data_IF_343892103176
#
_entry.id   IF_343892103176
#
_cell.length_a   1.000
_cell.length_b   1.000
_cell.length_c   1.000
_cell.angle_alpha   90.00
_cell.angle_beta   90.00
_cell.angle_gamma   90.00
#
_symmetry.space_group_name_H-M   'P 1'
#
loop_
_entity.id
_entity.type
_entity.pdbx_description
1 polymer ?
#
# COMPACT_ATOMS: atom_id res chain seq x y z
N UNK A 1 -26.26 49.87 -24.11
CA UNK A 1 -26.57 49.78 -22.48
C UNK A 1 -26.93 47.99 -22.84
N UNK A 2 -27.53 47.21 -23.85
CA UNK A 2 -27.65 46.13 -24.02
C UNK A 2 -25.85 45.66 -24.26
N UNK A 3 -25.24 46.08 -24.90
CA UNK A 3 -24.21 45.66 -25.42
C UNK A 3 -23.01 45.25 -24.57
N UNK A 4 -22.84 46.08 -23.58
CA UNK A 4 -21.97 46.12 -22.43
C UNK A 4 -22.20 45.19 -21.26
N UNK A 5 -23.77 44.69 -21.50
CA UNK A 5 -23.84 43.40 -20.16
C UNK A 5 -23.12 42.18 -21.01
N UNK A 6 -23.69 42.03 -22.11
CA UNK A 6 -23.40 40.70 -22.84
C UNK A 6 -21.74 40.80 -23.12
N UNK A 7 -20.93 41.71 -23.03
CA UNK A 7 -19.53 41.76 -23.06
C UNK A 7 -19.02 41.57 -21.56
N UNK A 8 -19.72 41.73 -20.49
CA UNK A 8 -19.34 41.89 -19.18
C UNK A 8 -19.84 39.97 -18.62
N UNK A 9 -20.71 39.60 -19.25
CA UNK A 9 -21.22 38.31 -19.14
C UNK A 9 -19.91 37.21 -19.87
N UNK A 10 -19.72 37.48 -20.85
CA UNK A 10 -18.89 36.42 -21.86
C UNK A 10 -17.44 36.75 -20.60
N UNK A 11 -17.24 37.43 -20.48
CA UNK A 11 -15.81 37.72 -19.89
C UNK A 11 -15.95 37.35 -18.21
N UNK A 12 -16.97 37.10 -18.02
CA UNK A 12 -17.35 36.67 -16.13
C UNK A 12 -17.22 34.87 -16.63
N UNK A 13 -18.17 34.39 -17.73
CA UNK A 13 -18.11 33.21 -17.76
C UNK A 13 -16.21 32.79 -18.50
N UNK A 14 -15.73 33.39 -19.09
CA UNK A 14 -14.34 33.48 -19.54
C UNK A 14 -13.33 33.10 -18.52
N UNK A 15 -13.52 33.98 -17.54
CA UNK A 15 -12.85 33.94 -15.86
C UNK A 15 -12.71 32.58 -15.26
N UNK A 16 -14.33 32.27 -15.34
CA UNK A 16 -14.99 30.93 -14.31
C UNK A 16 -13.98 29.83 -15.03
N UNK A 17 -14.11 30.21 -16.52
CA UNK A 17 -13.70 28.24 -17.44
C UNK A 17 -11.99 28.31 -16.86
N UNK A 18 -11.65 29.31 -17.13
CA UNK A 18 -10.20 29.79 -16.33
C UNK A 18 -9.67 29.20 -15.03
N UNK A 19 -10.02 28.86 -14.32
CA UNK A 19 -9.80 29.18 -12.59
C UNK A 19 -9.75 26.76 -12.62
N UNK A 20 -9.85 26.30 -13.77
CA UNK A 20 -9.76 25.20 -14.10
C UNK A 20 -8.54 24.01 -13.79
N UNK A 21 -7.44 24.98 -13.69
CA UNK A 21 -5.79 24.45 -13.85
C UNK A 21 -4.84 24.83 -12.60
N UNK A 22 -5.93 24.61 -11.47
CA UNK A 22 -5.08 24.45 -9.86
C UNK A 22 -3.98 23.46 -9.99
N UNK A 23 -2.95 23.31 -10.76
CA UNK A 23 -1.40 22.63 -10.58
C UNK A 23 -1.56 22.83 -8.95
N UNK A 24 -1.76 21.43 -8.45
CA UNK A 24 -1.80 21.32 -6.94
C UNK A 24 -0.44 21.20 -6.97
N UNK A 25 0.45 21.84 -6.02
CA UNK A 25 2.01 21.70 -5.55
C UNK A 25 2.44 20.75 -6.08
N UNK A 26 3.25 20.35 -6.74
CA UNK A 26 4.28 19.34 -7.16
C UNK A 26 4.67 18.16 -5.89
N UNK A 27 3.54 17.45 -5.31
CA UNK A 27 3.88 16.65 -4.53
C UNK A 27 4.98 15.98 -4.68
N UNK A 28 6.20 16.22 -4.74
CA UNK A 28 7.34 15.46 -4.41
C UNK A 28 7.41 15.34 -2.69
N UNK A 29 5.92 14.35 -2.45
CA UNK A 29 6.39 14.23 -0.96
C UNK A 29 7.38 12.63 -1.20
N UNK A 30 8.26 13.20 -1.04
CA UNK A 30 9.19 11.86 0.05
C UNK A 30 8.36 11.46 1.43
N UNK A 31 7.55 11.03 0.95
CA UNK A 31 6.94 10.36 1.74
C UNK A 31 8.10 9.17 1.95
N UNK A 32 8.60 9.29 3.33
CA UNK A 32 10.09 8.42 4.21
C UNK A 32 9.31 7.33 4.03
N UNK A 33 9.87 6.40 2.91
CA UNK A 33 10.23 5.14 2.91
C UNK A 33 10.77 4.36 4.11
N UNK A 34 9.59 3.66 4.51
CA UNK A 34 10.11 2.85 5.95
C UNK A 34 10.26 1.33 5.38
N UNK A 35 11.24 1.45 5.93
CA UNK A 35 12.09 0.22 5.51
C UNK A 35 11.64 -0.93 7.23
N UNK A 36 10.30 -2.17 6.67
CA UNK A 36 10.14 -2.80 7.69
C UNK A 36 11.01 -4.01 7.70
N UNK A 37 11.38 -4.93 8.48
CA UNK A 37 12.15 -5.67 8.58
C UNK A 37 11.60 -7.13 8.55
N UNK A 38 11.70 -7.55 7.74
CA UNK A 38 11.06 -9.24 7.03
C UNK A 38 11.10 -9.47 8.70
N UNK A 39 10.02 -10.88 8.86
CA UNK A 39 9.21 -11.57 9.44
C UNK A 39 10.03 -13.31 9.53
N UNK A 40 10.34 -13.43 8.06
CA UNK A 40 10.36 -14.49 7.57
C UNK A 40 12.13 -14.45 7.49
N UNK A 41 12.88 -15.96 7.92
CA UNK A 41 14.35 -16.35 8.09
C UNK A 41 14.80 -16.71 6.42
N UNK A 42 15.78 -16.51 6.82
CA UNK A 42 16.77 -16.80 5.32
C UNK A 42 16.52 -17.93 5.12
N UNK A 43 16.57 -18.23 3.30
CA UNK A 43 15.97 -19.21 2.47
C UNK A 43 14.50 -18.97 2.48
N UNK A 44 13.35 -18.07 2.86
CA UNK A 44 12.03 -18.13 2.68
C UNK A 44 11.54 -17.99 1.42
N UNK A 45 10.56 -18.46 0.92
CA UNK A 45 10.27 -18.29 -0.40
C UNK A 45 8.35 -18.18 -0.08
N UNK A 46 7.78 -17.80 -1.34
CA UNK A 46 6.49 -17.99 -1.57
C UNK A 46 5.74 -16.74 -0.68
N UNK A 47 6.32 -15.72 -0.20
CA UNK A 47 5.72 -14.47 0.04
C UNK A 47 4.21 -14.29 -0.43
N UNK A 48 3.17 -14.47 0.69
CA UNK A 48 1.66 -13.93 0.50
C UNK A 48 1.26 -12.82 1.64
N UNK A 49 0.83 -11.33 1.38
CA UNK A 49 0.60 -10.43 1.89
C UNK A 49 -1.14 -10.33 1.47
N UNK A 50 -1.96 -10.33 2.79
CA UNK A 50 -3.12 -10.40 2.93
C UNK A 50 -3.57 -9.84 4.02
N UNK A 51 -5.33 -9.28 4.21
CA UNK A 51 -6.33 -8.56 4.94
C UNK A 51 -6.50 -9.76 5.24
N UNK A 52 -7.04 -9.63 6.61
CA UNK A 52 -8.03 -10.28 7.51
C UNK A 52 -9.32 -9.59 7.08
N UNK A 53 -10.78 -10.69 7.42
CA UNK A 53 -11.85 -9.61 7.38
C UNK A 53 -12.11 -8.52 8.26
N UNK A 54 -11.38 -8.66 9.13
CA UNK A 54 -11.30 -7.57 10.64
C UNK A 54 -10.08 -6.24 9.84
N UNK A 55 -9.23 -6.10 8.90
CA UNK A 55 -8.35 -5.54 8.11
C UNK A 55 -7.45 -5.71 8.80
N UNK A 56 -6.65 -6.60 9.32
CA UNK A 56 -5.66 -6.96 9.73
C UNK A 56 -4.35 -7.29 8.88
N UNK A 57 -3.36 -6.93 8.83
CA UNK A 57 -2.35 -7.50 7.52
C UNK A 57 -1.59 -8.07 8.06
N UNK A 58 -1.73 -9.52 7.70
CA UNK A 58 -1.04 -11.12 7.78
C UNK A 58 0.04 -11.36 6.54
N UNK A 59 1.00 -11.49 6.49
CA UNK A 59 1.86 -12.32 5.39
C UNK A 59 2.23 -13.99 6.33
N UNK A 60 1.88 -14.24 4.49
CA UNK A 60 2.76 -15.76 5.11
C UNK A 60 3.43 -15.96 4.16
N UNK A 61 4.79 -17.59 4.58
CA UNK A 61 5.20 -17.99 3.83
C UNK A 61 5.70 -19.49 4.21
N UNK A 62 6.16 -19.83 3.16
CA UNK A 62 7.59 -21.06 3.27
C UNK A 62 8.81 -20.71 3.87
N UNK A 63 8.71 -21.48 4.92
CA UNK A 63 10.33 -21.60 5.76
C UNK A 63 11.19 -22.65 5.66
N UNK A 64 12.16 -22.71 5.09
CA UNK A 64 13.03 -24.39 5.15
C UNK A 64 13.08 -24.96 6.47
N UNK A 65 12.82 -26.20 6.54
CA UNK A 65 13.20 -27.09 7.86
C UNK A 65 14.02 -27.85 7.97
N UNK A 66 14.86 -28.31 8.95
CA UNK A 66 16.09 -29.01 9.05
C UNK A 66 15.93 -30.04 8.73
N UNK A 67 14.69 -30.96 8.31
CA UNK A 67 14.72 -32.54 7.40
C UNK A 67 14.53 -31.98 6.44
N UNK A 68 14.43 -30.88 5.64
CA UNK A 68 14.33 -30.93 4.17
C UNK A 68 13.04 -30.45 3.87
N UNK A 69 11.69 -30.56 4.75
CA UNK A 69 10.42 -29.94 4.79
C UNK A 69 10.49 -28.72 4.73
N UNK A 70 9.34 -27.92 4.44
CA UNK A 70 8.81 -26.49 4.76
C UNK A 70 7.82 -26.54 5.61
N UNK A 71 8.14 -25.37 6.34
CA UNK A 71 7.28 -25.05 7.54
C UNK A 71 6.29 -23.69 6.55
N UNK A 72 4.96 -24.07 6.84
CA UNK A 72 4.05 -22.51 6.10
C UNK A 72 3.97 -21.87 7.85
N UNK A 73 4.38 -20.88 7.67
CA UNK A 73 4.61 -19.53 8.54
C UNK A 73 3.47 -18.65 8.35
N UNK A 74 3.39 -17.69 9.12
CA UNK A 74 3.22 -16.42 9.50
C UNK A 74 2.74 -15.47 10.34
N UNK A 75 2.91 -13.98 10.10
CA UNK A 75 2.92 -12.88 11.05
C UNK A 75 2.03 -11.96 10.85
N UNK A 76 1.16 -11.28 11.50
CA UNK A 76 0.61 -9.88 11.42
C UNK A 76 1.83 -8.70 11.75
N UNK A 77 0.77 -7.68 10.84
CA UNK A 77 1.81 -6.50 11.22
C UNK A 77 0.82 -5.74 12.32
N UNK A 78 1.38 -5.03 13.28
CA UNK A 78 1.01 -4.17 14.03
C UNK A 78 1.59 -2.66 14.10
N UNK A 79 1.01 -1.89 13.61
CA UNK A 79 1.76 -0.70 13.12
C UNK A 79 2.82 -1.03 12.33
N UNK A 80 4.12 -0.32 12.88
CA UNK A 80 5.69 -0.96 11.98
C UNK A 80 6.28 -1.94 12.34
N UNK A 81 5.48 -3.10 13.10
CA UNK A 81 5.98 -4.12 13.78
C UNK A 81 5.43 -5.02 13.29
N UNK A 82 6.08 -6.50 12.85
CA UNK A 82 5.61 -7.48 12.61
C UNK A 82 5.74 -8.50 14.10
N UNK A 83 4.40 -9.15 14.27
CA UNK A 83 4.50 -10.10 15.20
C UNK A 83 5.76 -11.43 15.27
N UNK A 84 5.86 -12.15 16.26
CA UNK A 84 6.51 -13.25 15.77
C UNK A 84 6.49 -14.26 15.15
N UNK A 85 6.73 -14.45 14.24
CA UNK A 85 6.83 -15.66 13.03
C UNK A 85 5.69 -17.22 13.95
N UNK A 86 4.71 -17.09 13.05
CA UNK A 86 3.84 -18.71 14.61
C UNK A 86 3.90 -19.88 13.25
N UNK A 87 4.26 -21.15 13.17
CA UNK A 87 3.82 -22.35 12.18
C UNK A 87 1.91 -22.59 12.09
N UNK A 88 1.81 -22.59 10.35
CA UNK A 88 1.06 -23.09 10.18
C UNK A 88 0.83 -24.52 10.46
N UNK A 89 1.28 -25.01 9.35
CA UNK A 89 1.74 -26.61 9.50
C UNK A 89 3.24 -27.19 8.73
N UNK A 90 3.80 -28.06 8.62
CA UNK A 90 4.77 -28.55 7.87
C UNK A 90 4.56 -29.54 7.61
N UNK A 91 5.20 -29.50 5.98
CA UNK A 91 4.75 -30.68 4.83
C UNK A 91 6.53 -30.61 3.99
N UNK A 92 6.22 -31.52 3.17
CA UNK A 92 7.44 -31.58 2.18
C UNK A 92 6.68 -31.65 0.66
N UNK A 93 4.99 -31.42 0.12
CA UNK A 93 4.48 -31.87 -0.75
C UNK A 93 3.92 -30.11 -1.00
N UNK A 94 4.79 -29.28 -0.96
CA UNK A 94 4.28 -27.82 -1.40
C UNK A 94 4.48 -27.54 -2.76
#
# INVERSE_FOLDING_TARGET
>A
MFRISTVAIVLALMALLLTGCRNGPDATTTDSFLSLPSPAADGSTAPHLALTPAGDVVMSWLEPAADGSHALKFATLDGERWSPAKPLTIGSDW
#
